data_IF_770741215114
#
_entry.id   IF_770741215114
#
_cell.length_a   1.000
_cell.length_b   1.000
_cell.length_c   1.000
_cell.angle_alpha   90.00
_cell.angle_beta   90.00
_cell.angle_gamma   90.00
#
_symmetry.space_group_name_H-M   'P 1'
#
loop_
_entity.id
_entity.type
_entity.pdbx_description
1 polymer ?
#
# COMPACT_ATOMS: atom_id res chain seq x y z
N UNK A 1 -14.05 -36.19 -23.59
CA UNK A 1 -13.49 -35.50 -22.98
C UNK A 1 -14.23 -34.33 -22.75
N UNK A 2 -14.22 -33.75 -21.77
CA UNK A 2 -15.20 -32.69 -21.18
C UNK A 2 -14.83 -31.20 -22.21
N UNK A 3 -16.17 -30.84 -22.79
CA UNK A 3 -15.88 -29.31 -23.61
C UNK A 3 -15.55 -28.21 -22.38
N UNK A 4 -14.20 -28.09 -22.63
CA UNK A 4 -13.76 -27.25 -21.20
C UNK A 4 -14.40 -25.68 -21.29
N UNK A 5 -14.53 -25.73 -23.09
CA UNK A 5 -14.89 -23.70 -23.44
C UNK A 5 -15.85 -23.58 -22.80
N UNK A 6 -17.03 -24.19 -23.30
CA UNK A 6 -18.20 -24.41 -22.75
C UNK A 6 -18.36 -24.10 -21.43
N UNK A 7 -17.69 -24.92 -20.20
CA UNK A 7 -17.72 -24.88 -19.00
C UNK A 7 -16.95 -23.27 -18.88
N UNK A 8 -16.62 -22.75 -18.99
CA UNK A 8 -15.63 -21.58 -18.58
C UNK A 8 -17.00 -20.45 -18.03
N UNK A 9 -17.20 -19.40 -17.16
CA UNK A 9 -17.86 -18.96 -16.98
C UNK A 9 -17.85 -17.51 -17.94
N UNK A 10 -18.43 -17.17 -18.35
CA UNK A 10 -18.37 -15.72 -19.74
C UNK A 10 -17.11 -14.64 -19.33
N UNK A 11 -17.18 -14.13 -17.94
CA UNK A 11 -16.96 -13.26 -17.25
C UNK A 11 -15.77 -13.60 -17.04
N UNK A 12 -14.84 -14.34 -16.69
CA UNK A 12 -13.36 -15.15 -15.83
C UNK A 12 -12.10 -14.36 -16.92
N UNK A 13 -12.22 -14.61 -18.48
CA UNK A 13 -11.47 -14.19 -19.08
C UNK A 13 -11.26 -12.93 -19.29
N UNK A 14 -12.75 -12.55 -19.32
CA UNK A 14 -12.58 -10.57 -19.21
C UNK A 14 -11.89 -10.19 -18.45
N UNK A 15 -12.46 -10.24 -17.13
CA UNK A 15 -11.90 -9.97 -15.74
C UNK A 15 -10.53 -10.27 -15.45
N UNK A 16 -10.04 -11.56 -15.83
CA UNK A 16 -8.67 -11.86 -16.08
C UNK A 16 -8.28 -10.78 -16.83
N UNK A 17 -8.29 -10.57 -18.25
CA UNK A 17 -7.44 -10.07 -19.02
C UNK A 17 -7.18 -8.75 -18.46
N UNK A 18 -8.56 -7.89 -18.22
CA UNK A 18 -8.72 -6.89 -17.32
C UNK A 18 -8.01 -6.44 -16.21
N UNK A 19 -7.69 -7.31 -15.14
CA UNK A 19 -6.60 -8.00 -14.11
C UNK A 19 -5.49 -7.68 -14.60
N UNK A 20 -5.00 -8.16 -15.29
CA UNK A 20 -3.47 -8.32 -16.36
C UNK A 20 -2.88 -7.12 -16.49
N UNK A 21 -4.33 -6.21 -17.12
CA UNK A 21 -3.93 -5.02 -18.11
C UNK A 21 -3.75 -4.08 -16.63
N UNK A 22 -4.31 -3.92 -15.41
CA UNK A 22 -4.08 -2.95 -14.37
C UNK A 22 -3.38 -3.12 -13.28
N UNK A 23 -2.47 -4.61 -13.12
CA UNK A 23 -1.74 -5.23 -12.34
C UNK A 23 -0.04 -4.58 -13.13
N UNK A 24 -0.37 -4.72 -14.71
CA UNK A 24 0.79 -4.17 -14.89
C UNK A 24 1.22 -2.22 -14.99
N UNK A 25 -0.14 -2.11 -15.47
CA UNK A 25 -0.29 -0.26 -15.24
C UNK A 25 0.74 -0.43 -13.60
N UNK A 26 -0.22 -0.73 -12.44
CA UNK A 26 0.43 -0.75 -11.38
C UNK A 26 1.66 -0.68 -10.92
N UNK A 27 2.20 -1.85 -11.50
CA UNK A 27 4.01 -2.60 -11.55
C UNK A 27 5.04 -1.16 -12.27
N UNK A 28 4.25 -0.61 -13.21
CA UNK A 28 4.91 0.56 -13.77
C UNK A 28 4.79 2.22 -13.12
N UNK A 29 3.98 2.33 -12.55
CA UNK A 29 3.80 3.34 -11.57
C UNK A 29 4.75 3.81 -10.62
N UNK A 30 4.19 1.89 -9.63
CA UNK A 30 5.35 1.55 -8.49
C UNK A 30 7.20 1.39 -9.05
N UNK A 31 7.26 1.38 -9.90
CA UNK A 31 8.39 1.50 -10.53
C UNK A 31 9.17 2.95 -11.13
N UNK A 32 8.31 3.50 -11.36
CA UNK A 32 8.69 4.95 -11.42
C UNK A 32 9.62 6.11 -10.22
N UNK A 33 9.08 5.19 -9.16
CA UNK A 33 10.26 5.82 -7.70
C UNK A 33 10.78 4.63 -7.03
N UNK A 34 12.11 4.86 -6.32
CA UNK A 34 12.76 4.07 -5.50
C UNK A 34 11.60 3.38 -4.09
N UNK A 35 11.12 4.42 -4.24
CA UNK A 35 9.91 3.66 -2.58
C UNK A 35 9.01 3.11 -3.18
N UNK A 36 8.56 3.26 -4.33
CA UNK A 36 7.43 2.30 -5.01
C UNK A 36 8.61 0.81 -5.24
N UNK A 37 9.39 0.61 -5.69
CA UNK A 37 10.09 -0.18 -5.93
C UNK A 37 10.41 -1.26 -4.33
N UNK A 38 10.88 -0.46 -3.43
CA UNK A 38 11.15 -1.22 -2.09
C UNK A 38 9.82 -1.40 -2.03
N UNK A 39 8.37 -1.03 -1.49
CA UNK A 39 7.12 -1.07 -1.60
C UNK A 39 7.02 -2.83 -2.21
N UNK A 40 7.09 -2.42 -3.80
CA UNK A 40 6.90 -3.59 -4.73
C UNK A 40 7.58 -5.10 -3.83
N UNK A 41 8.78 -5.11 -3.66
CA UNK A 41 9.54 -5.92 -3.26
C UNK A 41 9.21 -6.69 -1.91
N UNK A 42 8.57 -6.05 -0.92
CA UNK A 42 8.32 -5.78 0.49
C UNK A 42 7.28 -6.31 0.14
N UNK A 43 6.09 -6.36 -0.41
CA UNK A 43 5.02 -6.81 -0.41
C UNK A 43 5.23 -8.31 -1.04
N UNK A 44 5.50 -8.01 -2.42
CA UNK A 44 5.99 -9.64 -2.98
C UNK A 44 6.97 -10.61 -2.21
N UNK A 45 7.98 -9.80 -1.41
CA UNK A 45 8.63 -11.11 0.07
C UNK A 45 7.45 -11.52 0.93
N UNK A 46 6.83 -10.57 1.19
CA UNK A 46 5.87 -10.78 2.76
C UNK A 46 5.06 -11.88 2.23
N UNK A 47 4.38 -11.92 1.24
CA UNK A 47 3.20 -12.52 0.45
C UNK A 47 3.87 -14.28 0.43
N UNK A 48 5.36 -14.07 -0.05
CA UNK A 48 6.04 -15.23 -0.74
C UNK A 48 6.47 -16.02 0.53
N UNK A 49 6.50 -15.81 1.73
CA UNK A 49 7.23 -15.70 3.11
C UNK A 49 5.77 -16.48 3.62
N UNK A 50 4.50 -15.69 3.63
CA UNK A 50 3.57 -16.29 4.28
C UNK A 50 3.03 -17.66 3.63
N UNK A 51 2.80 -17.72 2.40
CA UNK A 51 2.33 -18.73 1.48
C UNK A 51 3.28 -19.65 1.52
N UNK A 52 4.69 -19.55 1.96
CA UNK A 52 5.36 -21.15 2.30
C UNK A 52 5.50 -20.98 3.41
N UNK A 53 5.35 -20.86 4.18
CA UNK A 53 4.88 -20.61 6.15
C UNK A 53 3.87 -21.56 5.45
N UNK A 54 2.53 -21.02 5.02
CA UNK A 54 1.48 -21.71 5.13
C UNK A 54 1.27 -22.73 4.46
N UNK A 55 2.41 -23.04 3.40
CA UNK A 55 2.81 -24.67 2.65
C UNK A 55 3.12 -25.40 3.75
N UNK A 56 4.09 -25.05 4.40
CA UNK A 56 5.06 -26.11 5.26
C UNK A 56 4.38 -26.15 6.35
N UNK A 57 3.50 -25.45 7.41
CA UNK A 57 2.24 -25.80 8.05
C UNK A 57 1.75 -27.14 7.74
N UNK A 58 1.03 -26.87 6.14
CA UNK A 58 0.06 -27.92 5.80
C UNK A 58 0.97 -29.71 5.67
N UNK A 59 1.90 -29.56 5.12
CA UNK A 59 3.13 -30.38 4.84
C UNK A 59 3.36 -30.67 6.00
N UNK A 60 3.22 -30.19 6.90
CA UNK A 60 3.66 -30.98 8.43
C UNK A 60 3.35 -31.43 9.60
N UNK A 61 1.96 -30.79 9.01
CA UNK A 61 0.54 -31.31 10.01
C UNK A 61 -0.78 -31.92 9.81
N UNK A 62 -0.81 -31.67 8.14
CA UNK A 62 -1.51 -32.48 7.22
C UNK A 62 -1.52 -33.91 7.05
N UNK A 63 -2.20 -34.84 7.12
CA UNK A 63 -2.05 -36.38 6.49
C UNK A 63 -2.17 -36.46 5.07
N UNK A 64 -0.92 -36.81 4.31
CA UNK A 64 -1.33 -36.62 3.03
C UNK A 64 -1.77 -38.24 2.66
N UNK A 65 -2.52 -37.91 1.73
CA UNK A 65 -3.83 -39.48 0.78
C UNK A 65 -2.08 -40.00 0.07
N UNK A 66 -2.24 -40.96 -0.06
CA UNK A 66 -1.52 -42.41 -0.84
C UNK A 66 -2.61 -43.14 -0.84
N UNK A 67 -2.29 -44.13 -2.07
CA UNK A 67 -2.52 -45.84 -2.43
C UNK A 67 -2.90 -46.50 -0.31
N UNK A 68 -1.44 -46.37 0.09
CA UNK A 68 -1.61 -46.92 1.45
C UNK A 68 -2.24 -46.03 2.37
N UNK A 69 -2.41 -45.22 2.39
CA UNK A 69 -3.13 -44.22 3.06
C UNK A 69 -4.58 -43.13 2.83
N UNK A 70 -5.63 -43.70 3.36
CA UNK A 70 -7.07 -43.31 3.02
C UNK A 70 -7.10 -43.90 1.20
N UNK A 71 -6.82 -44.89 1.04
CA UNK A 71 -6.49 -45.51 -0.76
C UNK A 71 -8.12 -45.36 -1.29
N UNK A 72 -9.04 -45.32 -0.87
CA UNK A 72 -10.34 -45.07 -1.46
C UNK A 72 -10.17 -43.84 -2.16
N UNK A 73 -10.29 -42.95 -1.04
CA UNK A 73 -10.66 -41.50 -1.27
C UNK A 73 -9.39 -40.94 -2.27
N UNK A 74 -8.17 -41.33 -2.35
CA UNK A 74 -6.68 -41.11 -3.06
C UNK A 74 -7.40 -41.55 -4.62
N UNK A 75 -8.21 -42.70 -4.53
CA UNK A 75 -8.55 -43.46 -5.34
C UNK A 75 -9.65 -42.68 -6.33
N UNK A 76 -10.24 -41.84 -5.86
CA UNK A 76 -11.33 -41.43 -6.26
C UNK A 76 -10.93 -40.13 -7.19
N UNK A 77 -10.41 -39.32 -5.75
CA UNK A 77 -9.05 -37.82 -6.89
C UNK A 77 -8.62 -38.30 -7.80
N UNK A 78 -8.03 -39.39 -7.43
CA UNK A 78 -7.21 -39.96 -9.08
C UNK A 78 -8.10 -39.79 -10.34
N UNK A 79 -8.91 -40.78 -10.13
CA UNK A 79 -10.37 -40.86 -11.27
C UNK A 79 -10.40 -39.47 -11.42
N UNK A 80 -10.87 -38.41 -10.76
CA UNK A 80 -11.82 -37.14 -10.99
C UNK A 80 -10.52 -36.28 -11.68
N UNK A 81 -9.54 -36.91 -11.38
CA UNK A 81 -8.32 -35.68 -11.88
C UNK A 81 -7.62 -35.98 -13.32
N UNK A 82 -7.95 -37.77 -13.72
CA UNK A 82 -8.12 -37.95 -15.05
C UNK A 82 -9.01 -37.56 -16.07
N UNK A 83 -10.29 -37.63 -14.89
CA UNK A 83 -11.57 -37.02 -15.89
C UNK A 83 -11.36 -35.61 -16.15
N UNK A 84 -10.85 -34.81 -15.38
CA UNK A 84 -10.83 -33.31 -15.74
C UNK A 84 -9.51 -33.29 -16.57
N UNK A 85 -9.04 -34.05 -17.12
CA UNK A 85 -7.67 -33.53 -18.15
C UNK A 85 -6.64 -34.01 -17.26
N UNK A 86 -6.21 -33.91 -16.17
CA UNK A 86 -4.90 -32.98 -15.44
C UNK A 86 -4.03 -34.27 -15.07
N UNK A 87 -2.90 -34.51 -15.99
CA UNK A 87 -2.15 -34.96 -15.94
C UNK A 87 -1.34 -35.93 -14.84
N UNK A 88 -0.52 -34.23 -14.11
CA UNK A 88 -0.04 -34.27 -12.73
C UNK A 88 -1.22 -34.42 -11.67
N UNK A 89 -1.08 -35.49 -10.60
CA UNK A 89 -2.11 -35.90 -10.06
C UNK A 89 -1.57 -34.66 -8.87
N UNK A 90 -2.53 -33.75 -8.20
CA UNK A 90 -1.71 -33.12 -7.19
C UNK A 90 -1.47 -33.63 -5.88
N UNK A 91 -0.70 -33.27 -4.91
CA UNK A 91 -0.53 -33.78 -3.50
C UNK A 91 -1.52 -33.13 -2.85
N UNK A 92 -2.69 -34.16 -1.87
CA UNK A 92 -3.73 -34.35 -1.26
C UNK A 92 -3.33 -34.16 -0.15
N UNK A 93 -3.73 -32.98 1.05
CA UNK A 93 -3.71 -33.44 2.77
C UNK A 93 -4.95 -33.34 3.02
N UNK A 94 -5.40 -33.61 4.25
CA UNK A 94 -6.46 -33.82 5.58
C UNK A 94 -5.71 -33.08 6.13
N UNK A 95 -6.38 -32.01 6.71
CA UNK A 95 -5.98 -30.96 8.37
C UNK A 95 -7.06 -30.60 8.67
N UNK A 96 -7.08 -31.28 10.49
CA UNK A 96 -7.98 -31.08 11.22
C UNK A 96 -9.14 -29.98 11.32
N UNK A 97 -9.96 -29.74 11.43
CA UNK A 97 -10.59 -28.35 10.95
C UNK A 97 -11.05 -27.55 12.17
N UNK A 98 -11.47 -28.44 13.21
CA UNK A 98 -12.25 -27.42 14.29
C UNK A 98 -13.52 -27.23 14.35
N UNK A 99 -14.13 -27.89 13.31
CA UNK A 99 -15.45 -27.95 12.92
C UNK A 99 -15.74 -26.93 11.67
N UNK A 100 -14.76 -26.67 10.88
CA UNK A 100 -15.09 -26.10 9.69
C UNK A 100 -15.13 -26.89 8.35
N UNK A 101 -16.49 -26.56 8.00
CA UNK A 101 -16.67 -26.99 6.31
C UNK A 101 -15.61 -26.58 5.41
N UNK A 102 -14.50 -26.88 4.99
CA UNK A 102 -13.83 -26.19 4.03
C UNK A 102 -12.88 -27.07 2.81
N UNK A 103 -12.42 -26.78 1.71
CA UNK A 103 -11.72 -27.21 0.82
C UNK A 103 -10.91 -26.27 0.51
N UNK A 104 -9.60 -26.04 -0.07
CA UNK A 104 -9.21 -25.24 -0.81
C UNK A 104 -7.98 -26.15 -2.00
N UNK A 105 -7.57 -25.31 -2.90
CA UNK A 105 -6.24 -25.94 -3.92
C UNK A 105 -5.28 -24.62 -4.06
N UNK A 106 -4.26 -24.97 -3.81
CA UNK A 106 -2.72 -24.15 -3.39
C UNK A 106 -1.79 -24.57 -4.42
N UNK A 107 -0.90 -24.34 -4.46
CA UNK A 107 0.49 -24.26 -5.31
C UNK A 107 1.64 -23.67 -4.63
N UNK A 108 2.59 -25.10 -3.89
CA UNK A 108 3.81 -24.51 -3.17
C UNK A 108 4.55 -24.12 -3.31
N UNK A 109 4.78 -22.98 -4.19
CA UNK A 109 5.85 -22.27 -4.29
C UNK A 109 4.99 -21.64 -5.58
N UNK A 110 3.80 -20.99 -5.17
CA UNK A 110 2.92 -20.11 -5.88
C UNK A 110 3.06 -20.26 -7.55
N UNK A 111 3.56 -19.49 -8.11
CA UNK A 111 4.48 -19.97 -9.33
C UNK A 111 4.70 -21.31 -10.08
N UNK A 112 5.48 -21.78 -9.18
CA UNK A 112 6.20 -22.75 -9.50
C UNK A 112 6.25 -24.38 -7.98
N UNK A 113 6.22 -25.55 -8.71
CA UNK A 113 6.54 -26.68 -7.64
C UNK A 113 4.63 -27.21 -7.94
N UNK A 114 4.34 -28.14 -7.04
CA UNK A 114 3.91 -28.90 -7.02
C UNK A 114 2.17 -28.46 -7.08
N UNK A 115 1.03 -28.50 -7.41
CA UNK A 115 -0.01 -28.48 -6.69
C UNK A 115 -0.71 -28.99 -5.70
N UNK A 116 -1.32 -28.40 -4.47
CA UNK A 116 -1.77 -29.35 -3.88
C UNK A 116 -3.26 -29.07 -3.54
N UNK A 117 -4.22 -30.18 -3.08
CA UNK A 117 -5.65 -29.79 -2.45
C UNK A 117 -5.41 -30.33 -0.92
N UNK A 118 -5.63 -29.39 -0.34
CA UNK A 118 -6.56 -29.10 1.51
C UNK A 118 -8.03 -29.76 1.23
N UNK A 119 -7.84 -30.35 1.74
CA UNK A 119 -9.15 -31.16 2.55
C UNK A 119 -9.60 -31.07 3.86
N UNK A 120 -10.72 -30.43 4.73
CA UNK A 120 -10.32 -30.01 5.99
C UNK A 120 -11.33 -31.67 6.35
N UNK A 121 -10.92 -32.15 7.35
CA UNK A 121 -11.20 -33.08 7.70
C UNK A 121 -12.93 -33.12 8.29
N UNK A 122 -13.67 -32.38 8.43
CA UNK A 122 -15.10 -32.21 8.46
C UNK A 122 -15.89 -32.60 7.39
N UNK A 123 -15.04 -32.19 5.93
CA UNK A 123 -15.54 -32.71 5.06
C UNK A 123 -15.31 -33.78 4.22
N UNK A 124 -14.31 -34.61 5.06
CA UNK A 124 -14.16 -36.03 4.72
C UNK A 124 -14.97 -36.62 5.44
N UNK A 125 -15.70 -36.33 6.56
CA UNK A 125 -16.45 -37.23 7.73
C UNK A 125 -17.90 -37.18 6.51
N UNK A 126 -18.19 -36.58 5.51
CA UNK A 126 -19.50 -36.75 5.13
C UNK A 126 -19.98 -38.06 4.32
N UNK A 127 -18.75 -38.53 4.22
CA UNK A 127 -18.19 -40.58 3.79
C UNK A 127 -18.98 -41.32 4.71
N UNK A 128 -18.58 -40.82 6.17
CA UNK A 128 -19.24 -41.54 7.27
C UNK A 128 -21.16 -41.30 7.21
N UNK A 129 -21.55 -40.51 6.71
CA UNK A 129 -23.17 -40.22 6.57
C UNK A 129 -23.42 -40.36 5.15
N UNK A 130 -22.68 -41.27 4.67
CA UNK A 130 -23.13 -41.05 3.54
C UNK A 130 -23.58 -39.93 2.43
N UNK A 131 -22.44 -39.56 2.40
CA UNK A 131 -22.59 -38.28 1.34
C UNK A 131 -21.43 -38.55 0.63
N UNK A 132 -20.59 -39.57 0.10
CA UNK A 132 -19.60 -39.82 -1.22
C UNK A 132 -19.85 -38.96 -2.08
N UNK A 133 -20.87 -38.45 -2.81
CA UNK A 133 -21.09 -37.95 -4.12
C UNK A 133 -20.71 -36.43 -3.84
N UNK A 134 -21.42 -36.17 -3.04
CA UNK A 134 -21.47 -34.85 -2.33
C UNK A 134 -19.88 -34.33 -2.38
N UNK A 135 -19.06 -35.40 -1.55
CA UNK A 135 -17.97 -35.10 -1.60
C UNK A 135 -16.73 -35.12 -2.56
N UNK A 136 -17.37 -36.48 -3.35
CA UNK A 136 -16.66 -35.99 -5.40
C UNK A 136 -16.90 -35.03 -5.94
N UNK A 137 -17.86 -34.05 -5.40
CA UNK A 137 -18.27 -32.85 -5.80
C UNK A 137 -17.22 -31.83 -5.70
N UNK A 138 -16.89 -31.71 -4.37
CA UNK A 138 -15.63 -30.96 -3.56
C UNK A 138 -14.97 -31.08 -3.99
N UNK A 139 -14.32 -32.26 -4.14
CA UNK A 139 -12.91 -32.80 -4.58
C UNK A 139 -12.82 -32.63 -6.04
N UNK A 140 -13.74 -31.95 -6.99
CA UNK A 140 -13.84 -31.78 -8.54
C UNK A 140 -13.58 -30.64 -8.17
N UNK A 141 -14.71 -29.78 -7.76
CA UNK A 141 -14.42 -28.67 -7.85
C UNK A 141 -13.18 -27.97 -7.48
N UNK A 142 -12.19 -28.49 -5.95
CA UNK A 142 -10.88 -28.01 -5.94
C UNK A 142 -10.02 -28.30 -7.04
N UNK A 143 -9.91 -29.16 -8.13
CA UNK A 143 -9.48 -30.09 -8.97
C UNK A 143 -9.39 -28.78 -10.08
N UNK A 144 -10.78 -28.33 -10.07
CA UNK A 144 -10.80 -27.87 -11.03
C UNK A 144 -10.43 -26.39 -11.17
N UNK A 145 -10.12 -25.89 -10.04
CA UNK A 145 -9.39 -24.39 -9.89
C UNK A 145 -7.91 -25.10 -9.86
N UNK A 146 -7.28 -26.24 -9.98
CA UNK A 146 -5.85 -26.64 -10.07
C UNK A 146 -5.91 -26.88 -11.46
N UNK A 147 -6.95 -27.68 -12.61
CA UNK A 147 -6.87 -27.48 -14.19
C UNK A 147 -6.81 -26.24 -14.66
N UNK A 148 -7.37 -25.09 -14.20
CA UNK A 148 -7.60 -23.91 -14.58
C UNK A 148 -6.24 -23.15 -14.14
N UNK A 149 -5.26 -23.65 -13.58
CA UNK A 149 -4.59 -22.67 -12.78
C UNK A 149 -4.91 -21.49 -12.31
N UNK A 150 -6.14 -21.41 -11.63
CA UNK A 150 -6.62 -20.13 -10.77
C UNK A 150 -5.57 -19.73 -9.82
N UNK A 151 -4.95 -20.44 -9.11
CA UNK A 151 -3.97 -19.74 -8.17
C UNK A 151 -2.89 -18.94 -8.33
N UNK A 152 -2.12 -19.54 -9.80
CA UNK A 152 -1.24 -18.99 -10.62
C UNK A 152 -1.65 -17.77 -10.92
N UNK A 153 -2.88 -17.60 -11.89
CA UNK A 153 -3.70 -16.67 -12.07
C UNK A 153 -3.67 -15.14 -11.19
N UNK A 154 -4.36 -15.73 -10.22
CA UNK A 154 -4.55 -14.64 -8.70
C UNK A 154 -3.40 -14.45 -8.73
N UNK A 155 -2.21 -15.10 -8.24
CA UNK A 155 -0.67 -14.24 -8.09
C UNK A 155 -0.51 -13.23 -9.04
N UNK A 156 -0.50 -13.44 -10.34
CA UNK A 156 0.35 -12.93 -11.50
C UNK A 156 -1.16 -11.71 -11.49
N UNK A 157 -2.60 -11.18 -10.93
CA UNK A 157 -3.32 -9.87 -10.70
C UNK A 157 -3.19 -10.09 -9.68
N UNK A 158 -1.98 -10.04 -8.97
CA UNK A 158 -2.62 -9.90 -7.27
C UNK A 158 -2.42 -8.20 -7.35
N UNK A 159 -1.64 -7.33 -8.10
CA UNK A 159 -2.03 -5.80 -7.37
C UNK A 159 -3.29 -5.53 -7.93
N UNK A 160 -3.96 -5.88 -8.71
CA UNK A 160 -5.22 -5.80 -9.46
C UNK A 160 -6.07 -6.15 -8.53
N UNK A 161 -6.17 -7.45 -7.58
CA UNK A 161 -6.60 -8.04 -6.51
C UNK A 161 -6.91 -6.85 -5.33
N UNK A 162 -6.11 -6.13 -4.93
CA UNK A 162 -6.28 -5.14 -4.52
C UNK A 162 -7.65 -3.62 -4.75
N UNK A 163 -7.53 -3.62 -6.06
CA UNK A 163 -8.73 -3.04 -6.32
C UNK A 163 -10.03 -3.44 -5.83
N UNK A 164 -10.66 -2.34 -5.41
CA UNK A 164 -12.23 -3.31 -4.70
C UNK A 164 -12.83 -3.69 -5.78
N UNK A 165 -13.80 -4.80 -5.43
CA UNK A 165 -14.28 -5.67 -6.04
C UNK A 165 -14.20 -5.91 -7.80
N UNK A 166 -12.88 -5.88 -8.14
CA UNK A 166 -12.46 -6.14 -8.99
C UNK A 166 -11.46 -7.79 -8.77
N UNK A 167 -10.85 -8.17 -7.94
CA UNK A 167 -10.82 -8.80 -7.07
C UNK A 167 -11.81 -9.92 -6.71
N UNK A 168 -11.93 -9.61 -6.02
CA UNK A 168 -13.43 -10.57 -5.65
C UNK A 168 -14.36 -10.52 -7.18
N UNK A 169 -14.77 -10.37 -7.62
CA UNK A 169 -15.31 -10.18 -9.02
C UNK A 169 -14.70 -11.68 -10.14
N UNK A 170 -13.72 -11.60 -10.02
CA UNK A 170 -12.61 -12.54 -10.61
C UNK A 170 -12.55 -13.86 -9.72
N UNK A 171 -12.45 -13.80 -8.71
CA UNK A 171 -12.62 -15.15 -7.86
C UNK A 171 -13.98 -15.60 -7.44
N UNK A 172 -15.21 -14.87 -7.59
CA UNK A 172 -16.43 -15.58 -7.97
C UNK A 172 -16.59 -16.05 -9.46
N UNK A 173 -16.11 -15.44 -10.70
CA UNK A 173 -16.10 -15.92 -12.01
C UNK A 173 -15.34 -17.31 -11.63
N UNK A 174 -14.38 -17.58 -11.21
CA UNK A 174 -13.64 -18.71 -10.91
C UNK A 174 -14.39 -19.71 -10.20
N UNK A 175 -14.51 -19.34 -8.92
CA UNK A 175 -16.51 -20.29 -8.45
C UNK A 175 -17.10 -21.36 -9.12
N UNK A 176 -17.73 -19.61 -10.36
CA UNK A 176 -18.41 -20.37 -11.29
C UNK A 176 -18.23 -21.71 -12.21
N UNK A 177 -16.65 -21.50 -12.83
CA UNK A 177 -16.06 -22.35 -13.87
C UNK A 177 -16.04 -23.61 -12.94
N UNK A 178 -15.23 -23.51 -11.97
CA UNK A 178 -15.33 -24.54 -10.48
C UNK A 178 -16.48 -25.68 -10.75
N UNK A 179 -17.38 -25.16 -10.53
CA UNK A 179 -18.93 -25.55 -10.10
C UNK A 179 -19.52 -26.07 -11.19
N UNK A 180 -19.13 -25.40 -12.41
CA UNK A 180 -19.59 -26.13 -13.56
C UNK A 180 -18.95 -27.34 -13.96
N UNK A 181 -17.37 -27.08 -14.17
CA UNK A 181 -16.64 -28.04 -13.86
C UNK A 181 -16.35 -29.48 -13.47
N UNK A 182 -16.64 -28.94 -12.10
CA UNK A 182 -17.27 -30.27 -11.00
C UNK A 182 -18.61 -31.17 -11.36
N UNK A 183 -19.48 -30.27 -11.63
CA UNK A 183 -20.91 -30.66 -12.41
C UNK A 183 -20.53 -31.80 -13.31
N UNK A 184 -20.32 -31.17 -14.30
CA UNK A 184 -19.88 -31.58 -15.83
C UNK A 184 -18.81 -32.96 -15.76
N UNK A 185 -17.94 -33.08 -14.07
CA UNK A 185 -16.69 -34.01 -13.75
C UNK A 185 -18.06 -35.06 -13.40
N UNK A 186 -18.78 -34.73 -12.56
CA UNK A 186 -19.38 -36.17 -11.26
C UNK A 186 -20.68 -36.50 -12.32
N UNK A 187 -21.15 -35.73 -12.91
CA UNK A 187 -22.46 -36.03 -13.49
C UNK A 187 -23.49 -36.10 -12.58
N UNK A 188 -23.17 -35.33 -11.34
CA UNK A 188 -24.23 -35.61 -10.45
C UNK A 188 -24.61 -34.39 -10.12
N UNK A 189 -25.77 -33.32 -10.79
CA UNK A 189 -25.76 -31.95 -10.31
C UNK A 189 -26.97 -32.35 -8.92
N UNK A 190 -27.32 -32.95 -8.44
CA UNK A 190 -28.16 -33.02 -7.30
C UNK A 190 -27.50 -32.74 -6.25
N UNK A 191 -26.48 -33.61 -6.46
CA UNK A 191 -25.51 -34.28 -5.35
C UNK A 191 -24.80 -32.82 -5.05
N UNK A 192 -24.17 -32.22 -6.42
CA UNK A 192 -23.60 -30.31 -6.20
C UNK A 192 -24.35 -29.76 -5.70
N UNK A 193 -25.90 -29.94 -5.90
CA UNK A 193 -26.79 -28.70 -4.96
C UNK A 193 -26.39 -29.28 -3.28
N UNK A 194 -26.69 -30.49 -3.20
CA UNK A 194 -26.76 -31.27 -1.83
C UNK A 194 -25.28 -30.72 -0.98
N UNK A 195 -24.44 -30.97 -1.75
CA UNK A 195 -23.03 -30.58 -1.20
C UNK A 195 -22.62 -29.08 -0.98
N UNK A 196 -23.27 -27.94 -1.68
CA UNK A 196 -23.32 -26.40 -1.69
C UNK A 196 -24.21 -26.19 -0.58
N UNK A 197 -25.46 -26.99 -0.71
CA UNK A 197 -26.20 -26.73 0.73
C UNK A 197 -25.76 -27.11 2.14
N UNK A 198 -24.95 -28.28 2.31
CA UNK A 198 -23.93 -28.56 3.58
C UNK A 198 -23.03 -27.57 4.02
N UNK A 199 -22.47 -26.62 3.06
CA UNK A 199 -21.58 -25.55 3.28
C UNK A 199 -22.70 -24.59 4.10
N UNK A 200 -23.99 -24.43 3.91
CA UNK A 200 -24.95 -23.07 3.97
C UNK A 200 -25.47 -23.68 5.43
N UNK A 201 -25.58 -25.40 5.37
CA UNK A 201 -26.01 -25.51 6.73
C UNK A 201 -25.75 -26.05 7.90
N UNK A 202 -24.33 -26.64 7.63
CA UNK A 202 -24.13 -28.26 8.14
C UNK A 202 -24.23 -29.14 8.17
N UNK A 203 -23.09 -30.10 8.21
CA UNK A 203 -23.23 -32.02 7.99
C UNK A 203 -24.25 -32.73 8.42
N UNK A 204 -24.69 -31.76 9.41
CA UNK A 204 -26.30 -32.11 9.59
C UNK A 204 -27.54 -32.05 9.75
N UNK A 205 -28.00 -30.46 9.31
CA UNK A 205 -28.92 -30.23 9.24
C UNK A 205 -29.44 -29.52 7.53
N UNK A 206 -28.11 -29.80 6.46
CA UNK A 206 -28.72 -29.42 5.31
C UNK A 206 -29.52 -30.49 4.38
N UNK A 207 -29.90 -31.86 5.16
CA UNK A 207 -30.99 -32.51 4.68
C UNK A 207 -32.45 -31.82 4.78
N UNK A 208 -32.72 -30.86 5.45
CA UNK A 208 -33.93 -30.48 6.19
C UNK A 208 -33.95 -28.95 5.40
N UNK A 209 -33.19 -28.80 4.71
CA UNK A 209 -33.57 -27.22 3.99
C UNK A 209 -33.98 -27.66 2.31
N UNK A 210 -35.19 -26.71 3.08
CA UNK A 210 -35.76 -26.55 1.80
C UNK A 210 -35.31 -25.50 0.66
N UNK A 211 -34.88 -26.25 -0.46
CA UNK A 211 -33.83 -25.68 -1.96
C UNK A 211 -34.76 -24.51 -2.06
N UNK A 212 -36.00 -24.35 -2.38
CA UNK A 212 -36.85 -23.73 -2.54
C UNK A 212 -36.99 -22.64 -1.89
N UNK A 213 -37.43 -22.78 -0.83
CA UNK A 213 -37.50 -21.72 0.38
C UNK A 213 -36.06 -21.00 0.54
N UNK A 214 -35.07 -21.76 0.43
CA UNK A 214 -34.08 -20.97 0.29
C UNK A 214 -33.88 -20.04 -0.81
N UNK A 215 -33.89 -20.50 -1.76
CA UNK A 215 -33.11 -19.51 -2.90
C UNK A 215 -34.56 -18.48 -3.22
N UNK A 216 -36.02 -18.52 -2.66
CA UNK A 216 -36.82 -17.06 -2.31
C UNK A 216 -36.52 -16.62 -1.24
N UNK A 217 -36.09 -16.86 0.14
CA UNK A 217 -35.09 -16.04 1.21
C UNK A 217 -33.91 -15.25 0.40
N UNK A 218 -33.28 -15.83 -0.71
CA UNK A 218 -32.53 -15.07 -1.31
C UNK A 218 -32.37 -13.69 -1.97
N UNK A 219 -33.94 -14.34 -2.66
CA UNK A 219 -34.28 -13.33 -3.74
C UNK A 219 -34.93 -11.69 -2.66
N UNK A 220 -35.59 -12.28 -1.18
CA UNK A 220 -36.55 -11.08 -0.81
C UNK A 220 -35.13 -10.07 0.00
N UNK A 221 -33.99 -10.82 0.19
CA UNK A 221 -32.95 -10.01 0.98
C UNK A 221 -32.49 -9.26 0.34
N UNK A 222 -32.59 -7.42 0.44
CA UNK A 222 -32.60 -6.03 -0.56
C UNK A 222 -31.44 -5.21 0.63
N UNK A 223 -30.83 -4.69 -0.03
CA UNK A 223 -30.40 -3.15 0.53
C UNK A 223 -28.70 -3.09 0.88
N UNK A 224 -28.19 -2.15 0.86
CA UNK A 224 -27.07 -1.78 0.59
C UNK A 224 -25.96 -2.93 0.99
N UNK A 225 -25.92 -3.09 2.77
CA UNK A 225 -24.94 -3.88 2.89
C UNK A 225 -25.18 -5.09 2.44
N UNK A 226 -26.38 -5.67 1.83
CA UNK A 226 -26.53 -7.09 1.62
C UNK A 226 -25.29 -7.08 -0.08
N UNK A 227 -25.98 -5.79 -0.57
CA UNK A 227 -24.95 -5.55 -2.14
C UNK A 227 -23.42 -5.58 -1.94
N UNK A 228 -22.98 -4.49 -1.02
CA UNK A 228 -21.65 -4.60 -0.71
C UNK A 228 -21.48 -5.80 -0.24
N UNK A 229 -21.53 -6.20 0.69
CA UNK A 229 -20.94 -7.88 1.08
C UNK A 229 -21.16 -8.97 0.02
N UNK A 230 -21.94 -8.50 -1.53
CA UNK A 230 -21.95 -9.67 -2.28
C UNK A 230 -21.18 -8.97 -3.27
N UNK A 231 -20.38 -7.99 -2.99
CA UNK A 231 -19.32 -6.90 -4.24
C UNK A 231 -17.80 -7.70 -3.54
N UNK A 232 -17.61 -7.62 -2.00
CA UNK A 232 -16.52 -7.71 -1.07
C UNK A 232 -16.46 -9.65 -0.88
N UNK A 233 -17.41 -9.70 -1.26
CA UNK A 233 -17.17 -12.01 -1.30
C UNK A 233 -16.47 -12.53 -2.40
N UNK A 234 -15.33 -13.52 -1.95
CA UNK A 234 -14.85 -13.97 -2.57
C UNK A 234 -15.19 -15.35 -3.37
N UNK A 235 -16.54 -15.51 -2.57
CA UNK A 235 -16.89 -16.21 -3.29
C UNK A 235 -18.61 -15.78 -3.77
N UNK A 236 -19.26 -16.82 -4.42
CA UNK A 236 -20.83 -16.16 -4.71
C UNK A 236 -22.07 -16.72 -3.44
N UNK A 237 -22.67 -16.14 -3.50
CA UNK A 237 -23.52 -17.13 -2.23
C UNK A 237 -24.05 -17.93 -2.74
N UNK A 238 -24.24 -18.50 -1.89
CA UNK A 238 -24.51 -20.26 -2.15
C UNK A 238 -26.37 -20.52 -2.85
N UNK A 239 -26.96 -19.79 -2.49
CA UNK A 239 -28.40 -20.05 -3.30
C UNK A 239 -27.81 -19.41 -5.30
N UNK A 240 -26.95 -18.31 -5.40
CA UNK A 240 -26.72 -18.19 -6.34
C UNK A 240 -25.64 -19.16 -7.25
N UNK A 241 -24.83 -19.95 -6.58
CA UNK A 241 -24.16 -21.19 -7.08
C UNK A 241 -25.21 -22.01 -7.50
N UNK A 242 -26.16 -22.55 -6.34
CA UNK A 242 -27.35 -23.22 -6.93
C UNK A 242 -27.93 -23.15 -8.10
N UNK A 243 -28.69 -21.95 -8.00
CA UNK A 243 -29.02 -21.62 -9.40
C UNK A 243 -27.91 -21.32 -10.99
N UNK A 244 -26.89 -21.00 -10.59
CA UNK A 244 -26.41 -21.08 -11.95
C UNK A 244 -26.05 -22.64 -12.35
N UNK A 245 -25.87 -23.94 -10.89
CA UNK A 245 -25.99 -25.79 -11.54
C UNK A 245 -27.55 -25.69 -12.51
N UNK A 246 -28.66 -25.49 -11.48
CA UNK A 246 -29.50 -25.45 -12.26
C UNK A 246 -29.65 -25.10 -13.63
N UNK A 247 -29.01 -23.59 -14.01
CA UNK A 247 -29.14 -22.76 -15.15
C UNK A 247 -28.65 -24.14 -16.15
N UNK A 248 -27.53 -24.39 -15.17
CA UNK A 248 -26.39 -25.61 -16.33
C UNK A 248 -27.36 -26.70 -17.03
N UNK A 249 -28.16 -27.32 -16.17
CA UNK A 249 -28.99 -28.29 -16.37
C UNK A 249 -30.60 -28.10 -16.99
N UNK A 250 -30.25 -26.94 -17.33
CA UNK A 250 -32.07 -26.17 -17.82
C UNK A 250 -33.26 -26.70 -16.56
N UNK A 251 -32.89 -27.02 -15.38
CA UNK A 251 -33.85 -27.39 -14.26
C UNK A 251 -33.84 -26.08 -13.55
N UNK A 252 -33.73 -24.86 -13.66
CA UNK A 252 -33.81 -23.73 -13.19
C UNK A 252 -35.66 -23.48 -12.86
N UNK A 253 -35.95 -23.54 -11.70
CA UNK A 253 -37.32 -23.63 -11.26
C UNK A 253 -37.72 -22.02 -10.66
N UNK A 254 -36.44 -21.23 -10.13
CA UNK A 254 -36.34 -19.97 -9.86
C UNK A 254 -36.04 -19.07 -10.38
N UNK A 255 -36.33 -17.83 -10.78
CA UNK A 255 -35.46 -16.52 -11.27
C UNK A 255 -35.07 -15.73 -10.01
N UNK A 256 -33.43 -15.96 -10.12
CA UNK A 256 -32.78 -14.84 -9.20
C UNK A 256 -33.34 -13.44 -9.82
N UNK A 257 -33.57 -12.27 -8.84
CA UNK A 257 -33.38 -11.49 -8.98
C UNK A 257 -32.34 -10.62 -8.80
N UNK A 258 -31.78 -9.68 -10.29
CA UNK A 258 -30.61 -8.92 -9.69
C UNK A 258 -30.74 -8.26 -9.05
N UNK A 259 -30.08 -7.79 -7.99
CA UNK A 259 -29.86 -6.86 -6.95
C UNK A 259 -29.20 -5.58 -8.00
N UNK A 260 -29.50 -4.35 -7.26
CA UNK A 260 -28.73 -3.18 -7.79
C UNK A 260 -27.91 -2.81 -6.84
N UNK A 261 -26.72 -2.85 -7.64
CA UNK A 261 -25.46 -2.30 -7.26
C UNK A 261 -24.95 -0.66 -7.21
N UNK A 262 -26.10 -0.20 -7.79
CA UNK A 262 -25.84 1.31 -7.75
C UNK A 262 -25.72 2.08 -6.17
N UNK A 263 -26.25 1.91 -5.46
CA UNK A 263 -26.10 2.73 -4.37
C UNK A 263 -24.48 2.54 -3.97
N UNK A 264 -24.13 1.48 -4.48
CA UNK A 264 -22.44 0.75 -3.64
C UNK A 264 -21.18 1.61 -4.47
N UNK A 265 -21.87 1.70 -5.82
CA UNK A 265 -21.29 2.04 -6.63
C UNK A 265 -20.78 3.75 -6.29
N UNK A 266 -22.06 4.38 -6.59
CA UNK A 266 -22.17 5.98 -5.92
C UNK A 266 -21.23 6.23 -4.62
N UNK A 267 -21.44 5.73 -3.34
CA UNK A 267 -21.02 5.37 -2.20
C UNK A 267 -19.43 5.54 -2.60
N UNK A 268 -18.90 4.06 -3.55
CA UNK A 268 -17.57 4.26 -3.61
C UNK A 268 -17.28 5.25 -4.13
N UNK A 269 -17.66 5.88 -5.21
CA UNK A 269 -17.25 7.49 -6.34
C UNK A 269 -17.26 8.31 -5.24
N UNK A 270 -17.99 8.47 -4.53
CA UNK A 270 -18.29 9.86 -3.84
C UNK A 270 -17.23 9.86 -2.57
N UNK A 271 -16.72 8.76 -2.06
CA UNK A 271 -15.63 8.30 -1.18
C UNK A 271 -14.25 8.49 -1.93
N UNK A 272 -14.09 8.23 -3.23
CA UNK A 272 -12.99 8.62 -3.83
C UNK A 272 -12.85 10.10 -4.15
N UNK A 273 -14.21 10.20 -4.34
CA UNK A 273 -14.31 12.07 -4.89
C UNK A 273 -14.04 12.74 -3.74
N UNK A 274 -14.30 12.21 -2.62
CA UNK A 274 -13.28 13.39 -1.08
C UNK A 274 -12.62 12.77 -1.13
N UNK A 275 -11.84 11.67 -1.20
CA UNK A 275 -10.08 11.44 -1.09
C UNK A 275 -9.88 12.43 -2.18
N UNK A 276 -9.88 12.50 -2.91
CA UNK A 276 -9.40 13.38 -3.94
C UNK A 276 -8.92 14.76 -3.93
N UNK A 277 -10.79 15.42 -2.92
CA UNK A 277 -10.78 16.83 -2.80
C UNK A 277 -9.66 16.63 -1.34
N UNK A 278 -9.56 15.97 -0.43
CA UNK A 278 -8.87 16.13 0.48
C UNK A 278 -7.29 16.03 -0.01
N UNK A 279 -6.99 15.36 -0.88
CA UNK A 279 -5.28 15.50 -1.32
C UNK A 279 -4.88 16.93 -1.95
N UNK A 280 -6.22 17.11 -3.00
CA UNK A 280 -6.34 18.88 -3.62
C UNK A 280 -5.80 19.74 -2.83
N UNK A 281 -6.54 19.53 -1.49
CA UNK A 281 -6.95 20.93 -0.23
C UNK A 281 -5.69 20.68 0.30
N UNK A 282 -4.90 19.58 1.07
CA UNK A 282 -3.48 19.28 1.53
C UNK A 282 -2.13 19.53 0.16
N UNK A 283 -2.63 19.51 -0.69
CA UNK A 283 -1.34 20.05 -1.54
C UNK A 283 -1.96 21.71 -1.90
N UNK A 284 -2.99 22.28 -1.65
CA UNK A 284 -3.13 23.72 -2.10
C UNK A 284 -2.52 24.19 -0.53
N UNK A 285 -2.40 23.41 0.51
CA UNK A 285 -2.29 23.82 1.69
C UNK A 285 -0.36 24.33 1.85
N UNK A 286 -0.10 23.12 1.61
CA UNK A 286 0.83 22.81 1.05
C UNK A 286 2.19 23.79 0.17
N UNK A 287 1.76 23.90 -0.91
CA UNK A 287 1.57 25.10 -1.63
C UNK A 287 1.99 26.09 -1.48
N UNK A 288 0.38 26.26 -0.39
CA UNK A 288 0.67 27.91 0.38
C UNK A 288 1.74 28.29 0.97
N UNK A 289 1.85 26.80 1.87
CA UNK A 289 3.27 27.46 3.22
C UNK A 289 4.65 27.48 2.36
N UNK A 290 4.97 26.56 1.39
CA UNK A 290 5.90 26.69 0.97
C UNK A 290 6.08 28.03 -0.33
N UNK A 291 5.23 28.38 -0.95
CA UNK A 291 5.25 29.84 -0.88
C UNK A 291 5.31 30.71 -0.30
N UNK A 292 4.56 31.07 1.14
CA UNK A 292 4.77 31.63 2.15
C UNK A 292 6.50 31.37 2.84
N UNK A 293 6.60 30.18 2.89
CA UNK A 293 7.88 30.13 3.11
C UNK A 293 9.42 30.29 2.19
N UNK A 294 9.03 30.93 0.61
CA UNK A 294 9.77 31.45 -0.58
C UNK A 294 9.54 32.95 -0.31
N UNK A 295 8.44 33.21 0.28
CA UNK A 295 7.92 35.10 0.55
C UNK A 295 8.85 35.41 1.64
N UNK A 296 9.37 34.48 2.50
CA UNK A 296 9.62 34.88 3.67
C UNK A 296 11.36 34.31 3.76
N UNK A 297 12.04 33.78 2.50
CA UNK A 297 13.14 33.01 2.53
C UNK A 297 13.61 35.20 1.36
N UNK A 298 14.74 35.15 1.66
CA UNK A 298 14.98 36.40 0.44
C UNK A 298 15.15 35.90 -0.68
N UNK A 299 14.12 35.66 -1.87
CA UNK A 299 14.47 35.31 -2.94
C UNK A 299 14.90 36.59 -3.56
N UNK A 300 15.33 37.64 -3.10
CA UNK A 300 16.29 38.64 -3.75
C UNK A 300 17.30 38.33 -4.41
N UNK A 301 17.75 38.60 -5.27
CA UNK A 301 19.34 38.35 -6.38
C UNK A 301 20.29 38.19 -5.23
N UNK A 302 20.33 37.38 -4.65
CA UNK A 302 21.77 37.43 -4.06
C UNK A 302 23.14 37.61 -4.53
N UNK A 303 23.71 37.78 -4.15
CA UNK A 303 25.38 38.40 -4.81
C UNK A 303 25.79 36.67 -4.65
N UNK A 304 27.07 36.43 -5.55
CA UNK A 304 27.87 35.65 -6.10
C UNK A 304 28.36 35.08 -4.51
N UNK A 305 29.01 36.19 -4.03
CA UNK A 305 29.13 36.33 -2.39
C UNK A 305 28.35 35.85 -1.46
N UNK A 306 27.06 36.44 -1.60
CA UNK A 306 25.87 35.73 -0.14
C UNK A 306 25.76 34.62 -0.21
N UNK A 307 25.48 34.25 -2.02
CA UNK A 307 25.31 32.22 -2.20
C UNK A 307 26.67 31.67 -1.71
N UNK A 308 27.61 31.87 -2.28
CA UNK A 308 28.69 31.09 -1.25
C UNK A 308 28.95 31.18 0.48
N UNK A 309 28.62 32.06 1.01
CA UNK A 309 28.65 32.72 2.12
C UNK A 309 27.34 31.55 2.79
N UNK A 310 26.12 31.45 1.99
CA UNK A 310 24.97 30.84 2.63
C UNK A 310 25.74 29.17 2.38
N UNK A 311 26.37 28.96 1.53
CA UNK A 311 26.87 27.24 1.44
C UNK A 311 28.21 27.20 2.26
N UNK A 312 28.69 28.19 2.78
CA UNK A 312 29.75 28.14 3.75
C UNK A 312 30.93 27.86 3.05
N UNK A 313 31.08 27.99 1.69
CA UNK A 313 32.09 27.91 0.43
C UNK A 313 33.28 29.07 0.85
N UNK A 314 33.96 29.20 2.02
CA UNK A 314 35.20 29.58 2.48
C UNK A 314 36.28 29.71 1.15
N UNK A 315 36.49 29.01 0.30
CA UNK A 315 37.14 29.23 -0.78
C UNK A 315 36.76 29.88 -2.01
N UNK A 316 35.50 29.55 -2.00
CA UNK A 316 34.65 30.36 -2.98
C UNK A 316 34.37 31.73 -2.41
N UNK A 317 34.45 32.26 -1.44
CA UNK A 317 34.33 33.41 -0.86
C UNK A 317 35.46 34.25 -0.96
N UNK A 318 36.62 33.53 -0.89
CA UNK A 318 38.31 34.29 -0.92
C UNK A 318 38.17 34.37 -2.53
N UNK A 319 37.85 33.84 -3.26
CA UNK A 319 38.17 33.21 -4.69
C UNK A 319 37.28 34.75 -5.21
N UNK A 320 35.84 34.61 -5.28
CA UNK A 320 35.36 36.01 -5.66
C UNK A 320 35.69 37.44 -5.31
N UNK A 321 36.20 37.51 -3.90
CA UNK A 321 36.60 38.67 -3.19
C UNK A 321 38.02 39.16 -3.82
N UNK A 322 38.92 37.95 -4.27
CA UNK A 322 40.19 38.73 -4.86
C UNK A 322 39.99 38.70 -6.36
N UNK A 323 38.59 38.19 -7.33
CA UNK A 323 38.14 38.84 -8.21
C UNK A 323 37.38 40.61 -7.99
N UNK A 324 37.62 41.22 -7.26
CA UNK A 324 37.11 42.32 -7.14
C UNK A 324 35.21 42.48 -6.48
N UNK A 325 35.18 41.32 -6.34
CA UNK A 325 33.77 41.42 -5.67
C UNK A 325 33.55 42.30 -4.65
N UNK A 326 32.29 43.16 -4.23
CA UNK A 326 32.46 43.89 -3.25
C UNK A 326 31.73 43.40 -2.01
N UNK A 327 32.60 43.14 -0.78
CA UNK A 327 32.25 42.81 0.59
C UNK A 327 31.13 43.42 1.57
N UNK A 328 30.57 44.43 1.11
CA UNK A 328 29.32 45.37 1.55
C UNK A 328 28.53 45.28 0.38
N UNK A 329 28.08 44.58 -0.41
CA UNK A 329 26.72 44.82 -1.36
C UNK A 329 25.71 44.29 -0.24
N UNK A 330 25.10 44.87 -0.88
CA UNK A 330 23.55 44.56 0.58
C UNK A 330 22.52 44.16 -0.92
N UNK A 331 21.86 42.73 -0.49
CA UNK A 331 20.58 42.19 -1.28
C UNK A 331 19.33 43.29 -1.67
N UNK A 332 18.78 43.52 -2.82
CA UNK A 332 17.89 44.25 -2.57
C UNK A 332 16.86 44.72 -2.29
N UNK A 333 16.41 43.73 -1.50
CA UNK A 333 15.08 43.51 -0.25
C UNK A 333 14.88 43.69 0.44
N UNK A 334 15.62 42.78 1.44
CA UNK A 334 15.73 42.86 2.81
C UNK A 334 17.78 44.03 3.22
N UNK A 335 18.59 44.56 2.42
CA UNK A 335 19.66 45.02 2.81
C UNK A 335 20.76 43.96 3.51
N UNK A 336 20.16 42.82 3.43
CA UNK A 336 21.41 42.00 4.15
C UNK A 336 22.90 41.84 2.93
N UNK A 337 23.71 41.78 4.04
CA UNK A 337 25.41 41.67 3.72
C UNK A 337 25.42 39.77 4.15
N UNK A 338 26.81 39.88 2.96
CA UNK A 338 27.36 38.31 3.46
C UNK A 338 27.72 37.99 4.64
N UNK A 339 28.25 39.52 5.44
CA UNK A 339 28.96 39.50 6.85
C UNK A 339 27.30 39.00 7.49
N UNK A 340 26.30 39.47 7.41
CA UNK A 340 24.78 39.00 7.98
C UNK A 340 24.94 37.69 8.11
N UNK A 341 24.77 37.27 7.02
CA UNK A 341 24.59 35.82 6.67
C UNK A 341 25.79 34.68 7.18
N UNK A 342 26.99 35.04 7.03
CA UNK A 342 27.85 34.30 7.93
C UNK A 342 27.79 34.29 9.58
N UNK A 343 27.87 35.34 9.71
CA UNK A 343 27.12 35.79 11.25
C UNK A 343 25.83 34.61 11.76
N UNK A 344 24.50 34.99 11.16
CA UNK A 344 23.40 34.34 11.45
C UNK A 344 23.90 32.39 10.95
N UNK A 345 24.93 31.93 10.11
CA UNK A 345 24.52 30.65 10.30
C UNK A 345 26.01 30.17 10.33
N UNK A 346 26.40 30.89 11.52
CA UNK A 346 27.76 30.71 12.44
C UNK A 346 29.20 30.21 11.51
N UNK A 347 28.80 30.71 10.70
CA UNK A 347 30.12 30.29 9.76
C UNK A 347 31.99 31.60 9.81
N UNK A 348 32.08 30.90 10.92
CA UNK A 348 33.00 32.02 11.40
C UNK A 348 34.69 32.18 10.57
N UNK A 349 34.77 30.93 9.64
CA UNK A 349 35.79 31.31 8.40
C UNK A 349 35.15 32.25 7.85
N UNK A 350 34.34 31.70 7.06
CA UNK A 350 33.73 33.36 6.18
C UNK A 350 33.88 34.27 6.62
N UNK A 351 33.10 34.38 7.76
CA UNK A 351 33.07 35.84 8.34
C UNK A 351 34.65 36.52 8.29
N UNK A 352 35.74 35.56 9.09
CA UNK A 352 37.24 36.36 9.18
C UNK A 352 37.65 36.59 7.22
N UNK A 353 37.13 36.08 6.23
CA UNK A 353 37.77 35.86 5.16
C UNK A 353 36.81 37.79 4.90
N UNK A 354 35.74 37.56 4.85
CA UNK A 354 34.82 38.92 4.46
C UNK A 354 35.65 40.07 5.31
N UNK A 355 35.76 40.24 6.50
CA UNK A 355 36.59 41.01 7.18
C UNK A 355 37.76 41.39 6.92
N UNK A 356 38.97 40.54 6.91
CA UNK A 356 40.16 40.63 6.11
C UNK A 356 40.30 40.92 4.66
N UNK A 357 38.86 41.07 3.90
CA UNK A 357 38.86 41.72 2.63
C UNK A 357 38.03 43.11 2.90
N UNK A 358 37.63 43.81 3.79
CA UNK A 358 36.81 45.02 3.91
C UNK A 358 35.04 45.07 4.37
N UNK A 359 34.72 44.17 4.84
CA UNK A 359 33.52 44.22 5.09
C UNK A 359 32.96 44.79 6.56
N UNK A 360 31.95 45.61 6.41
CA UNK A 360 31.86 46.08 7.07
C UNK A 360 31.39 46.28 8.37
N UNK A 361 31.52 45.51 9.87
CA UNK A 361 31.08 44.82 10.99
C UNK A 361 29.61 45.40 11.39
N UNK A 362 29.43 46.67 11.06
CA UNK A 362 28.16 47.96 11.37
C UNK A 362 27.22 47.91 10.37
N UNK A 363 27.40 48.05 9.49
CA UNK A 363 26.23 47.60 7.82
C UNK A 363 25.50 46.43 8.81
N UNK A 364 23.95 47.58 8.62
CA UNK A 364 22.85 47.02 8.97
C UNK A 364 22.03 46.38 7.98
N UNK A 365 21.47 45.77 8.10
CA UNK A 365 20.23 45.44 6.96
C UNK A 365 19.14 46.41 6.88
N UNK A 366 17.92 46.19 6.38
CA UNK A 366 16.99 46.85 5.89
C UNK A 366 16.46 47.58 7.48
N UNK A 367 16.66 46.54 8.34
CA UNK A 367 15.36 46.40 9.95
C UNK A 367 16.48 47.26 10.83
N UNK A 368 17.95 47.02 10.97
CA UNK A 368 18.56 48.08 11.27
C UNK A 368 19.58 46.54 12.20
N UNK A 369 19.21 45.16 11.56
CA UNK A 369 20.04 43.94 12.26
C UNK A 369 21.22 44.13 12.06
N UNK A 370 22.62 44.44 12.37
CA UNK A 370 23.82 44.10 12.42
C UNK A 370 24.45 42.71 12.48
N UNK A 371 25.56 42.47 11.82
CA UNK A 371 25.97 41.54 11.72
C UNK A 371 26.39 40.45 13.75
N UNK A 372 26.19 41.49 14.47
CA UNK A 372 26.93 41.42 15.74
C UNK A 372 25.98 40.78 16.32
N UNK A 373 24.23 41.77 16.40
CA UNK A 373 22.81 40.82 16.70
C UNK A 373 22.50 39.58 16.09
N UNK A 374 23.02 39.03 14.79
CA UNK A 374 22.79 38.00 14.79
C UNK A 374 23.80 36.69 15.19
N UNK A 375 25.07 37.48 15.56
CA UNK A 375 25.91 36.36 16.28
C UNK A 375 25.44 36.44 17.79
N UNK A 376 24.72 37.47 18.04
CA UNK A 376 24.48 37.02 19.77
C UNK A 376 23.03 36.46 19.76
N UNK A 377 22.10 36.57 18.52
CA UNK A 377 21.01 35.45 18.29
C UNK A 377 21.64 33.97 17.90
N UNK A 378 22.50 34.00 17.50
CA UNK A 378 22.80 32.53 17.76
C UNK A 378 23.84 31.88 18.92
N UNK A 379 24.16 32.67 20.00
CA UNK A 379 24.68 32.84 21.02
C UNK A 379 26.90 32.14 20.55
N UNK A 380 27.25 33.04 19.77
CA UNK A 380 27.95 32.54 19.44
C UNK A 380 29.45 33.86 19.80
N UNK A 381 29.88 33.19 20.56
CA UNK A 381 31.00 33.51 21.49
C UNK A 381 31.83 34.06 20.36
N UNK A 382 32.64 33.08 19.80
CA UNK A 382 33.79 33.17 19.01
C UNK A 382 33.59 34.25 17.39
N UNK A 383 32.15 34.22 17.38
CA UNK A 383 31.99 35.24 16.22
C UNK A 383 31.50 36.54 16.50
N UNK A 384 30.88 36.84 18.07
CA UNK A 384 30.89 38.21 18.79
C UNK A 384 32.57 38.62 18.83
N UNK A 385 33.65 37.84 19.27
CA UNK A 385 34.68 38.64 19.19
C UNK A 385 35.73 38.61 18.39
N UNK A 386 35.25 37.81 17.03
CA UNK A 386 35.71 38.30 15.94
C UNK A 386 35.49 39.97 15.57
N UNK A 387 33.93 39.71 15.54
CA UNK A 387 32.92 41.49 15.36
C UNK A 387 33.84 42.32 16.00
N UNK A 388 33.76 42.28 17.51
CA UNK A 388 34.00 43.44 17.92
C UNK A 388 35.57 43.65 18.12
N UNK A 389 36.37 42.64 17.66
CA UNK A 389 37.45 42.31 17.47
C UNK A 389 38.08 43.68 15.77
N UNK A 390 36.87 43.31 15.05
CA UNK A 390 36.21 43.78 13.91
C UNK A 390 36.76 45.29 13.96
N UNK A 391 35.95 45.92 14.98
CA UNK A 391 35.48 47.17 15.19
C UNK A 391 33.57 47.25 14.99
N UNK A 392 32.56 45.97 15.18
CA UNK A 392 31.35 46.11 15.70
C UNK A 392 31.34 46.89 16.95
N UNK A 393 30.58 47.67 16.68
CA UNK A 393 29.41 48.94 18.27
C UNK A 393 28.51 47.62 18.91
N UNK A 394 28.35 47.34 19.86
CA UNK A 394 27.65 46.30 20.90
C UNK A 394 26.08 47.70 20.91
N UNK A 395 26.53 48.72 20.70
CA UNK A 395 25.15 49.69 21.20
C UNK A 395 24.54 50.60 20.04
N UNK A 396 25.16 50.10 18.70
CA UNK A 396 24.07 50.07 17.52
C UNK A 396 22.64 50.08 17.80
N UNK A 397 21.81 50.44 17.79
CA UNK A 397 20.13 50.27 17.37
C UNK A 397 19.31 50.00 16.81
N UNK A 398 19.13 48.98 16.48
CA UNK A 398 17.77 48.90 15.19
C UNK A 398 16.44 49.68 15.84
N UNK A 399 15.85 49.40 14.59
CA UNK A 399 14.04 50.08 14.61
C UNK A 399 13.75 50.02 15.35
N UNK A 400 13.92 48.95 16.29
CA UNK A 400 13.05 48.61 18.01
C UNK A 400 13.73 49.27 19.27
N UNK A 401 14.96 50.19 18.96
CA UNK A 401 15.43 50.78 19.73
C UNK A 401 16.83 49.88 20.35
N UNK A 402 16.77 48.60 20.05
CA UNK A 402 17.50 47.07 20.97
C UNK A 402 18.82 47.17 20.03
N UNK A 403 19.91 46.85 21.09
CA UNK A 403 21.08 46.69 20.09
C UNK A 403 21.76 45.54 20.74
N UNK A 404 22.59 44.58 20.02
CA UNK A 404 23.61 43.55 20.15
C UNK A 404 23.63 43.35 21.83
N UNK A 405 24.04 44.52 22.68
CA UNK A 405 24.44 44.43 23.97
C UNK A 405 23.00 44.32 24.78
N UNK A 406 21.45 45.34 24.84
CA UNK A 406 20.44 45.02 25.05
C UNK A 406 19.88 43.48 24.74
N UNK A 407 20.30 43.01 23.86
CA UNK A 407 19.54 41.59 23.68
C UNK A 407 20.32 40.28 24.11
N UNK A 408 22.16 40.58 24.17
CA UNK A 408 22.61 39.44 25.02
C UNK A 408 22.00 39.65 26.81
N UNK A 409 21.75 40.82 27.49
CA UNK A 409 21.07 41.73 28.62
C UNK A 409 19.89 40.69 28.66
N UNK A 410 18.82 40.87 28.03
CA UNK A 410 17.45 40.25 28.07
C UNK A 410 17.41 39.00 27.84
N UNK A 411 18.43 38.04 26.75
CA UNK A 411 18.37 36.92 26.81
C UNK A 411 19.92 35.73 28.09
N UNK A 412 20.07 36.69 28.74
CA UNK A 412 20.81 36.48 30.21
C UNK A 412 22.04 35.95 29.30
N UNK A 413 22.81 36.16 28.34
CA UNK A 413 24.30 35.90 27.78
C UNK A 413 25.05 36.44 28.73
N UNK A 414 25.29 36.18 29.89
CA UNK A 414 26.44 37.15 30.84
C UNK A 414 27.63 36.82 30.25
N UNK A 415 28.45 35.86 29.67
CA UNK A 415 29.34 36.31 28.84
C UNK A 415 29.58 36.68 27.67
N UNK A 416 28.58 36.88 26.76
CA UNK A 416 28.46 37.87 26.23
C UNK A 416 28.53 39.42 25.94
N UNK A 417 27.84 39.70 27.20
CA UNK A 417 27.39 41.24 28.05
C UNK A 417 29.24 41.78 28.55
N UNK A 418 29.48 40.62 29.46
CA UNK A 418 30.50 40.69 29.28
C UNK A 418 32.10 41.11 28.45
N UNK A 419 32.05 40.01 27.63
CA UNK A 419 32.91 40.48 26.03
C UNK A 419 32.76 42.01 26.08
N UNK A 420 31.32 42.26 25.43
CA UNK A 420 30.79 43.63 24.51
C UNK A 420 31.17 44.69 25.45
N UNK A 421 31.47 44.45 27.05
CA UNK A 421 31.33 45.15 27.97
C UNK A 421 32.85 45.83 27.95
N UNK A 422 33.81 44.95 28.12
CA UNK A 422 35.14 44.60 28.67
C UNK A 422 36.00 45.19 26.90
N UNK A 423 35.57 45.70 26.02
CA UNK A 423 36.17 46.44 24.94
C UNK A 423 35.71 48.11 24.95
N UNK A 424 35.68 48.41 26.03
CA UNK A 424 35.06 50.04 26.36
C UNK A 424 36.19 50.61 27.22
N UNK A 425 37.30 49.90 27.67
CA UNK A 425 38.49 50.54 28.30
C UNK A 425 39.72 50.09 27.73
N UNK A 426 39.84 50.78 26.48
CA UNK A 426 41.33 50.42 26.20
C UNK A 426 41.33 51.49 25.28
#
# INVERSE_FOLDING_TARGET
MLDEKSLIHKSEKTLFTFSIILSVIAIIILFVSLIGIAIFFGLALATLVSHAVSMAYIRLNGIQLSANQFGDLYNRVSALSKRLGIEDIPEVYIIESGGALNAFASRIFGLFGKNIVVLYSDIVDLVENGCEDELEFVIAHELAHVKRNHVVKQLLTFLAMWIPFLGEAYSRACEFTADRMAVACTEKPDKAIRALTVFAAGKYLFRDVNKQEYLNQYNDKKGFFISLTELLSTHPAIPRRIFEIEAQIGESTVVLKKKSKAGVFAILISTILAGALVIWTGYSLIKDVINFTEEFLPSGDLTAVMEATLNGDAEEVSRLLKEGADPNEQEPEGGTTALNLAADNDQLEVAQILLENGADPNLPDNYGYTPLMGAVFMENKEMVQLLLEAGADPNFENEEAMSALTYAEDFGYTELVELMTKGKNK
#
